data_IF_699875567521
#
_entry.id   IF_699875567521
#
_cell.length_a   1.000
_cell.length_b   1.000
_cell.length_c   1.000
_cell.angle_alpha   90.00
_cell.angle_beta   90.00
_cell.angle_gamma   90.00
#
_symmetry.space_group_name_H-M   'P 1'
#
loop_
_entity.id
_entity.type
_entity.pdbx_description
1 polymer ?
#
# COMPACT_ATOMS: atom_id res chain seq x y z
N UNK A 1 5.12 -3.00 11.43
CA UNK A 1 6.35 -2.11 10.42
C UNK A 1 5.79 -1.12 10.15
N UNK A 2 6.75 0.22 10.15
CA UNK A 2 5.86 1.90 9.86
C UNK A 2 5.95 1.81 8.71
N UNK A 3 5.86 2.05 7.39
CA UNK A 3 5.87 2.63 6.24
C UNK A 3 6.32 4.13 6.43
N UNK A 4 7.19 4.28 5.59
CA UNK A 4 7.77 5.55 5.58
C UNK A 4 7.43 6.12 4.08
N UNK A 5 7.62 7.58 3.77
CA UNK A 5 7.47 8.39 2.78
C UNK A 5 8.33 7.48 1.48
N UNK A 6 8.43 8.09 0.58
CA UNK A 6 9.86 7.40 -0.31
C UNK A 6 10.22 6.05 -1.00
N UNK A 7 9.73 4.86 -0.09
CA UNK A 7 9.67 3.33 0.40
C UNK A 7 9.13 2.85 -0.72
N UNK A 8 9.81 2.04 -1.65
CA UNK A 8 9.64 1.03 -2.30
C UNK A 8 8.75 0.09 -1.70
N UNK A 9 7.61 -0.20 -2.28
CA UNK A 9 6.88 -1.49 -1.54
C UNK A 9 6.14 -2.43 -2.90
N UNK A 10 5.67 -3.22 -2.47
CA UNK A 10 4.91 -4.28 -3.76
C UNK A 10 3.66 -4.68 -2.72
N UNK A 11 2.29 -4.65 -3.53
CA UNK A 11 1.34 -5.40 -3.20
C UNK A 11 1.77 -6.87 -3.38
N UNK A 12 1.67 -7.32 -2.20
CA UNK A 12 2.41 -8.73 -2.67
C UNK A 12 1.05 -9.19 -2.36
N UNK A 13 -0.13 -9.46 -1.87
CA UNK A 13 -1.75 -9.63 -1.53
C UNK A 13 -2.72 -9.33 -1.80
N UNK A 14 -3.64 -9.81 -1.88
CA UNK A 14 -5.04 -9.27 -1.26
C UNK A 14 -4.93 -8.59 0.13
N UNK A 15 -5.83 -7.59 0.50
CA UNK A 15 -6.21 -7.96 1.69
C UNK A 15 -7.59 -8.06 2.44
N UNK A 16 -7.75 -8.59 3.43
CA UNK A 16 -9.27 -9.17 4.19
C UNK A 16 -9.72 -7.78 4.69
N UNK A 17 -9.25 -6.66 4.47
CA UNK A 17 -10.25 -5.19 5.00
C UNK A 17 -11.30 -5.03 4.34
N UNK A 18 -11.98 -4.24 4.52
CA UNK A 18 -13.46 -3.94 3.87
C UNK A 18 -12.99 -2.51 2.67
N UNK A 19 -11.78 -2.23 3.06
CA UNK A 19 -11.82 -0.96 2.06
C UNK A 19 -11.12 -1.64 1.13
N UNK A 20 -10.80 -2.76 1.11
CA UNK A 20 -10.43 -3.98 -0.52
C UNK A 20 -11.28 -3.95 -1.60
N UNK A 21 -10.83 -3.53 -2.60
CA UNK A 21 -12.33 -3.40 -3.60
C UNK A 21 -12.04 -4.64 -4.82
N UNK A 22 -12.89 -5.68 -5.49
CA UNK A 22 -12.30 -6.25 -6.63
C UNK A 22 -11.59 -6.13 -7.68
N UNK A 23 -11.47 -4.34 -8.07
CA UNK A 23 -10.24 -3.91 -8.55
C UNK A 23 -9.54 -3.91 -8.04
N UNK A 24 -9.03 -4.36 -6.88
CA UNK A 24 -7.97 -4.11 -6.20
C UNK A 24 -6.70 -5.15 -6.98
N UNK A 25 -7.35 -6.51 -7.06
CA UNK A 25 -6.61 -7.67 -7.53
C UNK A 25 -5.77 -7.64 -8.26
N UNK A 26 -6.26 -6.56 -9.41
CA UNK A 26 -5.11 -6.25 -10.33
C UNK A 26 -4.06 -5.61 -9.90
N UNK A 27 -3.71 -5.37 -8.77
CA UNK A 27 -2.73 -4.54 -8.10
C UNK A 27 -1.54 -5.59 -7.49
N UNK A 28 -2.00 -6.87 -7.10
CA UNK A 28 -1.39 -7.84 -6.55
C UNK A 28 -0.40 -8.37 -7.43
N UNK A 29 0.71 -7.65 -7.24
CA UNK A 29 2.27 -8.15 -7.91
C UNK A 29 2.55 -7.17 -8.44
N UNK A 30 1.97 -5.77 -8.43
CA UNK A 30 2.51 -4.47 -8.71
C UNK A 30 3.32 -3.87 -7.39
N UNK A 31 4.07 -3.21 -8.17
CA UNK A 31 5.05 -2.22 -7.40
C UNK A 31 4.82 -0.77 -7.50
N UNK A 32 5.35 -0.38 -6.03
CA UNK A 32 5.05 1.59 -6.11
C UNK A 32 5.81 1.90 -5.01
N UNK A 33 5.70 3.16 -4.52
CA UNK A 33 6.24 4.03 -4.31
C UNK A 33 4.93 4.55 -2.98
N UNK A 34 5.50 5.02 -1.64
CA UNK A 34 4.99 5.16 -0.53
C UNK A 34 4.60 6.90 -0.86
N UNK A 35 3.98 7.28 -1.21
CA UNK A 35 3.89 8.75 -1.31
C UNK A 35 3.20 9.75 0.18
N UNK A 36 2.58 9.26 0.92
CA UNK A 36 1.78 9.58 1.90
C UNK A 36 1.54 7.97 2.78
N UNK A 37 2.40 8.07 4.36
CA UNK A 37 2.26 6.88 4.88
C UNK A 37 1.00 7.12 6.02
N UNK A 38 0.59 8.36 5.48
CA UNK A 38 -0.99 8.61 6.41
C UNK A 38 -1.11 8.51 7.78
N UNK A 39 0.01 8.39 8.51
CA UNK A 39 0.75 7.87 10.02
C UNK A 39 0.31 9.08 11.01
N UNK A 40 -1.01 9.71 10.62
CA UNK A 40 -1.41 10.82 11.63
C UNK A 40 -1.92 10.33 13.05
N UNK A 41 -1.83 9.27 13.72
CA UNK A 41 -1.50 8.18 15.10
C UNK A 41 -1.94 7.07 15.26
N UNK A 42 -0.68 6.36 15.12
CA UNK A 42 -0.36 4.77 14.91
C UNK A 42 -1.32 3.82 14.57
N UNK A 43 -2.82 4.35 14.14
CA UNK A 43 -3.87 3.77 13.63
C UNK A 43 -3.25 2.39 12.62
N UNK A 44 -3.63 1.09 13.23
CA UNK A 44 -3.76 -0.08 12.59
C UNK A 44 -4.74 -0.29 11.33
N UNK A 45 -5.72 1.03 11.24
CA UNK A 45 -6.54 0.68 10.34
C UNK A 45 -6.15 1.77 9.26
N UNK A 46 -5.03 2.56 9.43
CA UNK A 46 -4.55 3.84 8.87
C UNK A 46 -4.32 3.56 7.07
N UNK A 47 -5.36 3.53 6.04
CA UNK A 47 -4.94 3.25 4.96
C UNK A 47 -3.13 4.18 4.34
N UNK A 48 -2.27 3.32 4.06
CA UNK A 48 -1.17 4.04 2.95
C UNK A 48 -1.41 4.24 1.80
N UNK A 49 -1.20 5.66 1.41
CA UNK A 49 -0.95 6.26 0.14
C UNK A 49 0.52 5.47 -0.74
N UNK A 50 0.03 4.93 -1.74
CA UNK A 50 0.98 4.36 -2.80
C UNK A 50 0.36 5.12 -4.03
N UNK A 51 1.68 5.29 -4.80
CA UNK A 51 1.92 5.03 -6.00
C UNK A 51 2.67 4.02 -6.80
N UNK A 52 1.38 3.74 -7.63
CA UNK A 52 1.82 2.48 -8.45
C UNK A 52 1.86 2.50 -9.85
N UNK A 53 3.82 2.03 -10.32
CA UNK A 53 3.59 2.09 -11.82
C UNK A 53 2.77 2.16 -12.70
N UNK A 54 2.14 2.79 -13.79
CA UNK A 54 1.34 2.97 -14.62
C UNK A 54 -0.23 3.14 -14.22
N UNK A 55 -0.25 2.83 -12.50
CA UNK A 55 -2.16 3.05 -12.95
C UNK A 55 -2.33 3.79 -11.40
N UNK A 56 -1.36 5.05 -11.23
CA UNK A 56 -1.67 5.80 -10.63
C UNK A 56 -1.27 5.99 -8.87
N UNK A 57 -1.81 6.85 -8.23
CA UNK A 57 -1.95 6.92 -6.60
C UNK A 57 -3.11 6.33 -5.97
N UNK A 58 -3.07 5.05 -5.61
CA UNK A 58 -4.15 4.86 -4.73
C UNK A 58 -3.80 4.39 -2.86
N UNK A 59 -4.53 4.19 -2.54
CA UNK A 59 -4.75 3.47 -0.75
C UNK A 59 -4.98 2.37 -0.74
N UNK A 60 -3.61 1.68 -0.03
CA UNK A 60 -3.99 0.41 0.43
C UNK A 60 -3.89 0.00 1.56
N UNK A 61 -4.37 -1.07 2.32
CA UNK A 61 -3.94 -1.47 3.76
C UNK A 61 -2.48 -1.76 3.76
N UNK A 62 -1.93 -1.95 5.38
CA UNK A 62 -0.85 -1.81 5.58
C UNK A 62 -0.65 -2.81 5.35
N UNK A 63 -1.62 -4.27 5.71
CA UNK A 63 -1.64 -5.66 5.71
C UNK A 63 -1.19 -6.33 4.30
N UNK A 64 -1.56 -5.94 3.17
CA UNK A 64 -1.24 -6.37 1.84
C UNK A 64 -0.19 -5.37 0.67
N UNK A 65 0.42 -4.96 1.76
CA UNK A 65 2.00 -3.52 1.22
C UNK A 65 3.01 -4.89 2.20
N UNK A 66 4.32 -4.67 1.11
CA UNK A 66 5.61 -5.43 1.36
C UNK A 66 6.39 -4.44 1.32
N UNK A 67 7.28 -3.80 1.77
CA UNK A 67 8.84 -3.34 1.34
C UNK A 67 9.73 -3.80 1.13
N UNK A 68 9.90 -3.27 -0.35
CA UNK A 68 11.26 -3.84 -1.20
C UNK A 68 11.86 -3.25 -1.00
N UNK A 69 12.81 -3.88 0.31
CA UNK A 69 14.14 -3.60 0.72
C UNK A 69 15.56 -4.33 -0.17
N UNK A 70 16.14 -3.51 -1.04
CA UNK A 70 17.79 -4.17 -1.16
C UNK A 70 18.40 -4.08 -0.22
#
# INVERSE_FOLDING_TARGET
>A
MTFRKGQKVEVYRSSEDESWQGYMDRYVGLHGVVTDPDTVKNDPDALIEVTLDKEGTHRFPQDCLRILTD
#
